data_IF_941862846283
#
_entry.id   IF_941862846283
#
_cell.length_a   1.000
_cell.length_b   1.000
_cell.length_c   1.000
_cell.angle_alpha   90.00
_cell.angle_beta   90.00
_cell.angle_gamma   90.00
#
_symmetry.space_group_name_H-M   'P 1'
#
loop_
_entity.id
_entity.type
_entity.pdbx_description
1 polymer ?
#
# COMPACT_ATOMS: atom_id res chain seq x y z
N UNK A 1 -3.05 -14.16 13.09
CA UNK A 1 -2.07 -13.14 13.88
C UNK A 1 -1.27 -11.99 13.42
N UNK A 2 -0.02 -12.04 12.49
CA UNK A 2 0.59 -10.68 12.28
C UNK A 2 -0.29 -9.90 11.13
N UNK A 3 -1.02 -10.66 10.24
CA UNK A 3 -2.10 -10.05 9.56
C UNK A 3 -3.29 -9.13 10.12
N UNK A 4 -3.65 -9.85 11.39
CA UNK A 4 -4.83 -9.38 11.76
C UNK A 4 -4.37 -7.97 13.18
N UNK A 5 -2.72 -8.20 13.38
CA UNK A 5 -2.08 -6.90 13.77
C UNK A 5 -1.52 -5.54 12.79
N UNK A 6 -1.61 -6.30 11.15
CA UNK A 6 -0.82 -5.20 10.68
C UNK A 6 0.35 -5.06 10.63
N UNK A 7 1.06 -6.14 11.44
CA UNK A 7 2.82 -5.53 11.77
C UNK A 7 2.64 -4.21 12.94
N UNK A 8 1.64 -4.00 13.95
CA UNK A 8 1.67 -3.12 15.02
C UNK A 8 1.39 -3.60 16.24
N UNK A 9 1.95 -5.18 16.25
CA UNK A 9 1.77 -5.84 17.90
C UNK A 9 3.45 -5.32 18.46
N UNK A 10 2.90 -5.33 19.91
CA UNK A 10 4.40 -5.34 20.74
C UNK A 10 4.66 -6.64 20.69
N UNK A 11 5.79 -6.48 20.42
CA UNK A 11 6.43 -8.54 20.09
C UNK A 11 8.09 -8.32 20.33
N UNK A 12 8.63 -8.92 21.53
CA UNK A 12 9.96 -8.71 22.00
C UNK A 12 10.63 -9.62 21.16
N UNK A 13 11.88 -9.43 21.14
CA UNK A 13 12.94 -10.51 20.10
C UNK A 13 12.64 -11.72 20.14
N UNK A 14 12.65 -12.39 21.43
CA UNK A 14 12.43 -13.61 21.78
C UNK A 14 10.86 -14.71 21.14
N UNK A 15 9.91 -13.44 21.25
CA UNK A 15 8.82 -13.84 20.10
C UNK A 15 9.18 -14.47 18.68
N UNK A 16 9.34 -13.16 18.04
CA UNK A 16 10.09 -12.44 16.96
C UNK A 16 10.97 -13.68 15.91
N UNK A 17 11.85 -13.68 16.46
CA UNK A 17 12.96 -14.55 15.96
C UNK A 17 12.76 -15.88 15.56
N UNK A 18 11.88 -16.84 16.20
CA UNK A 18 11.40 -18.06 15.48
C UNK A 18 10.89 -17.71 14.45
N UNK A 19 9.68 -17.15 14.65
CA UNK A 19 8.74 -16.60 13.60
C UNK A 19 9.49 -15.58 12.27
N UNK A 20 10.30 -15.61 12.42
CA UNK A 20 11.25 -14.39 11.43
C UNK A 20 12.22 -15.78 10.43
N UNK A 21 13.11 -17.12 11.39
CA UNK A 21 13.38 -18.04 11.14
C UNK A 21 12.99 -18.89 10.34
N UNK A 22 11.66 -19.09 10.42
CA UNK A 22 11.08 -20.35 9.79
C UNK A 22 10.19 -19.51 8.56
N UNK A 23 10.21 -18.15 8.50
CA UNK A 23 9.86 -17.43 7.57
C UNK A 23 11.40 -17.15 6.52
N UNK A 24 12.17 -17.18 6.72
CA UNK A 24 13.69 -17.01 6.36
C UNK A 24 13.89 -18.22 5.64
N UNK A 25 13.76 -19.13 6.49
CA UNK A 25 13.72 -21.04 5.99
C UNK A 25 13.22 -21.35 4.83
N UNK A 26 11.71 -20.88 4.68
CA UNK A 26 10.65 -20.93 4.22
C UNK A 26 10.81 -20.10 2.31
N UNK A 27 11.77 -19.04 2.35
CA UNK A 27 11.90 -17.84 1.76
C UNK A 27 12.94 -18.31 1.13
N UNK A 28 14.04 -18.15 1.48
CA UNK A 28 15.44 -17.86 1.35
C UNK A 28 15.80 -19.09 0.36
N UNK A 29 15.07 -19.33 -0.34
CA UNK A 29 15.26 -20.77 -1.37
C UNK A 29 15.84 -20.70 -2.52
N UNK A 30 17.13 -21.06 -3.17
CA UNK A 30 17.08 -20.53 -4.70
C UNK A 30 16.31 -20.12 -5.67
N UNK A 31 15.44 -21.37 -5.30
CA UNK A 31 14.60 -20.98 -6.34
C UNK A 31 13.79 -20.21 -6.31
N UNK A 32 13.50 -19.69 -5.22
CA UNK A 32 12.39 -18.89 -4.73
C UNK A 32 13.27 -17.40 -5.28
N UNK A 33 14.34 -17.12 -4.60
CA UNK A 33 15.39 -15.96 -4.83
C UNK A 33 15.78 -15.91 -6.85
N UNK A 34 15.83 -16.94 -7.60
CA UNK A 34 16.01 -17.22 -8.89
C UNK A 34 14.83 -16.23 -9.43
N UNK A 35 13.47 -16.63 -8.75
CA UNK A 35 12.47 -16.48 -9.24
C UNK A 35 11.98 -14.83 -9.28
N UNK A 36 12.48 -14.67 -8.17
CA UNK A 36 12.28 -13.12 -7.42
C UNK A 36 13.20 -12.13 -8.70
N UNK A 37 14.36 -12.51 -8.68
CA UNK A 37 15.40 -12.12 -9.87
C UNK A 37 14.51 -11.89 -10.94
N UNK A 38 13.98 -12.81 -11.65
CA UNK A 38 13.41 -12.96 -12.88
C UNK A 38 11.96 -12.19 -12.98
N UNK A 39 10.80 -12.11 -11.98
CA UNK A 39 10.18 -11.57 -12.09
C UNK A 39 10.65 -10.13 -11.04
N UNK A 40 11.47 -9.59 -11.35
CA UNK A 40 11.91 -8.17 -11.05
C UNK A 40 12.87 -7.72 -12.21
N UNK A 41 12.87 -8.81 -13.18
CA UNK A 41 13.63 -8.69 -14.62
C UNK A 41 14.91 -8.20 -14.10
N UNK A 42 15.94 -8.04 -12.51
CA UNK A 42 17.14 -8.02 -12.49
C UNK A 42 18.02 -9.27 -13.38
N UNK A 43 17.32 -10.66 -12.83
CA UNK A 43 18.36 -11.63 -14.03
C UNK A 43 17.44 -13.05 -14.07
N UNK A 44 17.58 -13.13 -15.26
CA UNK A 44 18.01 -12.57 -16.30
C UNK A 44 17.77 -11.23 -16.35
N UNK A 45 18.35 -10.76 -17.02
CA UNK A 45 18.02 -9.13 -17.86
C UNK A 45 17.18 -9.38 -18.82
N UNK A 46 16.06 -9.26 -18.90
CA UNK A 46 15.19 -9.55 -19.44
C UNK A 46 13.80 -8.56 -19.97
N UNK A 47 14.41 -7.31 -20.00
CA UNK A 47 13.72 -5.63 -20.33
C UNK A 47 12.37 -6.07 -21.02
N UNK A 48 11.87 -7.25 -21.50
CA UNK A 48 10.32 -7.11 -22.13
C UNK A 48 9.88 -8.16 -21.58
N UNK A 49 9.75 -8.74 -20.20
CA UNK A 49 8.82 -9.05 -19.15
C UNK A 49 8.50 -8.14 -18.35
N UNK A 50 8.77 -6.92 -18.17
CA UNK A 50 8.37 -5.75 -17.67
C UNK A 50 7.54 -5.22 -18.63
N UNK A 51 7.60 -5.04 -20.03
CA UNK A 51 6.99 -4.27 -21.06
C UNK A 51 5.67 -4.87 -20.99
N UNK A 52 5.88 -6.49 -21.03
CA UNK A 52 4.31 -7.24 -20.61
C UNK A 52 2.90 -7.27 -19.66
N UNK A 53 3.87 -6.52 -18.39
CA UNK A 53 3.04 -6.14 -17.62
C UNK A 53 2.33 -4.78 -17.35
N UNK A 54 2.80 -4.05 -18.15
CA UNK A 54 1.74 -2.78 -18.63
C UNK A 54 1.01 -3.52 -19.83
N UNK A 55 1.31 -3.82 -21.03
CA UNK A 55 0.46 -4.18 -22.22
C UNK A 55 -0.75 -5.29 -22.07
N UNK A 56 -0.66 -6.21 -20.36
CA UNK A 56 -2.05 -6.88 -20.10
C UNK A 56 -3.22 -5.71 -19.17
N UNK A 57 -2.51 -4.70 -19.42
CA UNK A 57 -3.29 -3.82 -18.10
C UNK A 57 -4.42 -2.73 -19.13
N UNK A 58 -5.04 -3.46 -19.95
CA UNK A 58 -5.95 -2.71 -20.87
C UNK A 58 -7.59 -3.07 -19.96
N UNK A 59 -7.43 -3.00 -18.78
CA UNK A 59 -9.22 -2.90 -18.27
C UNK A 59 -9.87 -1.77 -19.68
N UNK A 60 -11.14 -3.40 -19.96
CA UNK A 60 -12.11 -2.35 -20.91
C UNK A 60 -12.48 -1.03 -19.81
N UNK A 61 -12.12 0.00 -21.05
CA UNK A 61 -12.82 1.16 -20.69
C UNK A 61 -14.56 0.71 -20.43
N UNK A 62 -14.76 0.30 -18.93
CA UNK A 62 -16.61 0.29 -18.74
C UNK A 62 -16.93 1.38 -18.71
N UNK A 63 -18.03 2.33 -19.10
CA UNK A 63 -18.82 3.45 -18.93
C UNK A 63 -18.37 5.04 -18.31
N UNK A 64 -17.68 5.68 -18.96
CA UNK A 64 -18.12 7.40 -18.47
C UNK A 64 -19.62 6.74 -17.71
N UNK A 65 -19.60 6.85 -16.00
CA UNK A 65 -20.75 6.74 -15.55
C UNK A 65 -20.68 8.38 -14.83
N UNK A 66 -20.71 9.38 -14.79
CA UNK A 66 -21.10 10.51 -14.16
C UNK A 66 -21.78 10.38 -12.51
N UNK A 67 -20.67 9.73 -11.89
CA UNK A 67 -21.21 9.47 -10.24
C UNK A 67 -21.06 11.15 -9.51
N UNK A 68 -21.13 12.18 -9.99
CA UNK A 68 -21.04 13.51 -8.86
C UNK A 68 -21.82 12.73 -7.90
N UNK A 69 -21.22 12.17 -6.68
CA UNK A 69 -21.68 12.06 -5.56
C UNK A 69 -20.59 11.01 -4.70
N UNK A 70 -19.23 10.16 -4.63
CA UNK A 70 -18.67 9.90 -3.92
C UNK A 70 -18.42 10.69 -2.39
N UNK A 71 -19.34 10.92 -1.52
CA UNK A 71 -18.39 11.91 -0.50
C UNK A 71 -16.93 10.97 0.35
N UNK A 72 -16.19 12.19 0.08
CA UNK A 72 -15.04 11.94 -0.25
C UNK A 72 -14.74 11.29 1.39
N UNK A 73 -13.88 10.04 1.27
CA UNK A 73 -13.92 9.78 2.42
C UNK A 73 -12.78 9.85 2.87
N UNK A 74 -12.29 10.37 4.12
CA UNK A 74 -10.63 10.98 4.41
C UNK A 74 -10.00 9.74 4.68
N UNK A 75 -10.49 8.38 4.07
CA UNK A 75 -9.78 6.93 4.63
C UNK A 75 -9.04 6.83 3.02
N UNK A 76 -9.56 8.09 1.93
CA UNK A 76 -8.73 7.14 0.74
C UNK A 76 -8.20 8.66 0.16
N UNK A 77 -6.57 9.00 0.91
CA UNK A 77 -5.71 9.72 0.32
C UNK A 77 -5.46 10.36 -0.78
N UNK A 78 -5.54 8.81 -1.67
CA UNK A 78 -5.36 8.71 -3.05
C UNK A 78 -6.34 9.69 -4.16
N UNK A 79 -7.40 9.64 -3.43
CA UNK A 79 -8.74 10.15 -4.13
C UNK A 79 -8.70 11.53 -4.09
N UNK A 80 -7.90 12.16 -2.62
CA UNK A 80 -8.22 13.56 -2.08
C UNK A 80 -6.54 14.02 -2.74
N UNK A 81 -5.36 13.42 -2.66
CA UNK A 81 -4.36 13.91 -3.39
C UNK A 81 -4.62 14.45 -5.01
N UNK A 82 -5.40 12.86 -5.31
CA UNK A 82 -5.66 13.44 -7.35
C UNK A 82 -6.58 14.95 -7.36
N UNK A 83 -7.48 14.88 -6.70
CA UNK A 83 -8.17 16.08 -6.55
C UNK A 83 -7.11 17.16 -6.31
N UNK A 84 -6.36 17.14 -5.31
CA UNK A 84 -5.43 18.09 -4.83
C UNK A 84 -4.70 18.59 -5.74
N UNK A 85 -4.26 17.51 -7.05
CA UNK A 85 -3.22 17.56 -7.70
C UNK A 85 -3.99 18.35 -9.36
N UNK A 86 -5.33 18.10 -9.21
CA UNK A 86 -6.39 18.92 -10.53
C UNK A 86 -6.36 20.27 -9.59
N UNK A 87 -6.57 20.20 -8.65
CA UNK A 87 -7.33 21.92 -8.21
C UNK A 87 -5.66 22.59 -8.23
N UNK A 88 -4.65 22.24 -7.74
CA UNK A 88 -3.43 23.06 -7.70
C UNK A 88 -2.98 23.07 -9.21
N UNK A 89 -2.50 24.41 -9.18
CA UNK A 89 -2.12 24.70 -10.86
C UNK A 89 -0.61 24.12 -10.26
N UNK A 90 -0.03 24.72 -9.77
CA UNK A 90 2.02 24.07 -8.91
C UNK A 90 1.65 23.19 -8.36
N UNK A 91 1.95 22.16 -8.92
CA UNK A 91 2.72 20.68 -7.73
C UNK A 91 3.77 21.11 -6.71
N UNK A 92 4.19 22.25 -6.97
CA UNK A 92 5.68 22.47 -6.62
C UNK A 92 5.09 23.59 -5.48
N UNK A 93 4.04 24.13 -5.16
CA UNK A 93 3.65 24.80 -3.99
C UNK A 93 3.92 24.20 -2.66
N UNK A 94 4.25 25.05 -1.80
CA UNK A 94 4.85 24.81 -0.18
C UNK A 94 3.73 24.39 0.33
N UNK A 95 2.53 25.32 0.16
CA UNK A 95 1.65 25.42 1.13
C UNK A 95 -0.03 24.00 0.21
N UNK A 96 0.42 23.63 -0.66
CA UNK A 96 -0.07 23.17 -1.59
C UNK A 96 0.50 21.07 -0.50
N UNK A 97 1.93 21.06 -0.49
CA UNK A 97 2.55 20.09 -0.27
C UNK A 97 1.78 19.69 1.55
N UNK A 98 2.24 21.21 1.77
CA UNK A 98 1.70 21.41 3.50
C UNK A 98 0.52 20.75 3.62
N UNK A 99 -0.67 20.68 2.81
CA UNK A 99 -2.04 20.21 2.96
C UNK A 99 -1.94 18.66 2.61
N UNK A 100 -1.11 18.15 1.41
CA UNK A 100 -1.05 17.04 1.27
C UNK A 100 -0.78 16.21 2.19
N UNK A 101 -0.19 16.45 3.28
CA UNK A 101 0.62 16.34 4.43
C UNK A 101 0.44 15.60 5.59
N UNK A 102 -0.82 16.91 5.59
CA UNK A 102 -1.60 17.01 6.70
C UNK A 102 -2.66 16.08 6.42
N UNK A 103 -3.61 16.19 5.39
CA UNK A 103 -4.33 14.71 4.99
C UNK A 103 -3.85 13.65 4.98
N UNK A 104 -2.63 13.17 4.69
CA UNK A 104 -1.95 11.90 4.50
C UNK A 104 -1.58 11.49 5.91
N UNK A 105 -1.24 12.41 7.30
CA UNK A 105 -1.12 12.34 8.39
C UNK A 105 -2.23 11.91 8.99
N UNK A 106 -3.83 12.67 8.47
CA UNK A 106 -4.56 12.25 9.31
C UNK A 106 -5.51 11.00 8.90
N UNK A 107 -5.35 10.90 7.38
CA UNK A 107 -5.82 9.63 6.81
C UNK A 107 -5.27 8.09 7.63
N UNK A 108 -3.84 8.46 7.96
CA UNK A 108 -3.17 7.52 8.56
C UNK A 108 -3.50 7.31 10.05
N UNK A 109 -3.76 8.33 10.92
CA UNK A 109 -4.22 8.16 12.54
C UNK A 109 -5.77 7.60 12.35
N UNK A 110 -6.65 8.13 10.94
CA UNK A 110 -8.30 7.56 11.14
C UNK A 110 -7.81 5.79 11.39
N UNK A 111 -7.05 5.62 10.08
CA UNK A 111 -6.85 4.26 9.72
C UNK A 111 -6.38 3.52 11.19
N UNK A 112 -5.70 4.22 11.57
CA UNK A 112 -5.08 3.64 12.95
C UNK A 112 -5.86 3.00 14.12
N UNK A 113 -6.86 4.61 14.53
CA UNK A 113 -7.51 4.44 15.25
C UNK A 113 -9.22 3.29 14.87
N UNK A 114 -9.32 3.83 13.68
CA UNK A 114 -10.42 2.15 13.73
C UNK A 114 -9.92 0.81 13.74
N UNK A 115 -8.21 0.73 13.38
CA UNK A 115 -8.14 -0.66 13.62
C UNK A 115 -8.20 -0.89 15.43
N UNK A 116 -7.39 -0.10 16.10
CA UNK A 116 -7.25 0.14 17.78
C UNK A 116 -8.85 -0.05 18.23
N UNK A 117 -9.49 0.69 17.95
CA UNK A 117 -10.94 0.25 17.97
C UNK A 117 -11.84 -1.32 17.69
N UNK A 118 -11.98 -1.43 16.57
CA UNK A 118 -11.74 -2.83 16.03
C UNK A 118 -11.43 -4.16 17.02
N UNK A 119 -10.27 -4.13 17.20
CA UNK A 119 -9.28 -4.59 17.60
C UNK A 119 -9.55 -4.76 19.69
N UNK A 120 -9.94 -3.91 20.12
CA UNK A 120 -10.83 -3.50 21.25
C UNK A 120 -11.81 -4.29 21.30
N UNK A 121 -12.84 -4.20 19.98
CA UNK A 121 -14.14 -4.44 20.34
C UNK A 121 -14.09 -6.44 19.76
N UNK A 122 -13.40 -6.72 19.72
CA UNK A 122 -13.27 -8.23 19.21
C UNK A 122 -12.44 -9.36 20.62
N UNK A 123 -11.98 -7.84 21.67
CA UNK A 123 -11.05 -8.95 22.64
C UNK A 123 -12.23 -8.62 23.71
N UNK A 124 -13.07 -8.05 24.07
CA UNK A 124 -14.62 -7.87 24.72
C UNK A 124 -15.71 -8.45 24.35
#
# INVERSE_FOLDING_TARGET
FMERCQGLTSMSKRDFYPMFIAAWEASFKKKTILKAFEATSISPLNPKVILKRFYTSQPTQGSSSDSDSSALSASNWKETEGLLQQVVKNKGDPQAQKLSKAFHSISVQKTLLEQEAQGLKEAL
#
